data_IF_292680232822
#
_entry.id   IF_292680232822
#
_cell.length_a   1.000
_cell.length_b   1.000
_cell.length_c   1.000
_cell.angle_alpha   90.00
_cell.angle_beta   90.00
_cell.angle_gamma   90.00
#
_symmetry.space_group_name_H-M   'P 1'
#
loop_
_entity.id
_entity.type
_entity.pdbx_description
1 polymer ?
#
# COMPACT_ATOMS: atom_id res chain seq x y z
N UNK A 1 -21.95 -27.88 14.01
CA UNK A 1 -21.96 -27.20 12.47
C UNK A 1 -22.56 -25.38 12.37
N UNK A 2 -21.94 -24.50 11.88
CA UNK A 2 -22.00 -23.44 11.67
C UNK A 2 -23.38 -23.59 10.86
N UNK A 3 -24.47 -23.28 11.00
CA UNK A 3 -25.53 -23.12 10.13
C UNK A 3 -25.31 -21.91 8.81
N UNK A 4 -25.85 -22.41 7.57
CA UNK A 4 -26.02 -21.59 6.42
C UNK A 4 -26.27 -20.20 6.89
N UNK A 5 -25.64 -18.76 7.04
CA UNK A 5 -25.73 -17.32 7.04
C UNK A 5 -25.35 -16.99 8.64
N UNK A 6 -24.67 -18.18 9.91
CA UNK A 6 -23.80 -17.72 10.83
C UNK A 6 -22.59 -17.65 10.11
N UNK A 7 -22.21 -16.02 10.83
CA UNK A 7 -20.95 -15.71 10.86
C UNK A 7 -20.11 -16.34 12.38
N UNK A 8 -19.12 -16.84 12.26
CA UNK A 8 -18.02 -16.91 13.04
C UNK A 8 -16.86 -16.05 12.70
N UNK A 9 -16.34 -15.69 13.70
CA UNK A 9 -14.80 -15.08 13.63
C UNK A 9 -13.92 -16.02 13.82
N UNK A 10 -13.33 -16.07 12.48
CA UNK A 10 -11.76 -16.79 12.03
C UNK A 10 -11.14 -17.08 12.91
N UNK A 11 -10.52 -15.57 13.28
CA UNK A 11 -9.56 -15.49 14.66
C UNK A 11 -9.78 -15.30 16.04
N UNK A 12 -10.75 -15.14 16.12
CA UNK A 12 -11.15 -14.93 17.43
C UNK A 12 -12.45 -15.46 18.31
N UNK A 13 -11.97 -15.84 19.46
CA UNK A 13 -13.34 -16.78 20.53
C UNK A 13 -13.54 -15.87 20.92
N UNK A 14 -13.71 -14.75 21.50
CA UNK A 14 -14.43 -14.05 22.24
C UNK A 14 -13.78 -12.40 22.31
N UNK A 15 -14.40 -11.61 22.90
CA UNK A 15 -14.05 -10.10 22.84
C UNK A 15 -14.64 -9.34 23.27
N UNK A 16 -14.35 -8.43 24.01
CA UNK A 16 -14.58 -7.03 25.94
C UNK A 16 -14.70 -6.18 24.67
N UNK A 17 -15.86 -4.63 25.10
CA UNK A 17 -15.69 -3.51 24.89
C UNK A 17 -16.09 -3.14 25.61
N UNK A 18 -15.13 -1.99 26.57
CA UNK A 18 -15.50 -1.14 27.72
C UNK A 18 -14.95 0.01 27.37
N UNK A 19 -15.99 1.02 27.67
CA UNK A 19 -15.86 2.69 27.97
C UNK A 19 -15.66 2.95 28.78
N UNK A 20 -14.68 3.80 29.45
CA UNK A 20 -14.21 4.10 30.39
C UNK A 20 -13.75 5.99 30.67
N UNK A 21 -13.49 6.67 31.22
CA UNK A 21 -12.90 7.97 31.68
C UNK A 21 -11.75 8.00 32.64
N UNK A 22 -10.65 8.68 32.00
CA UNK A 22 -9.67 8.96 33.03
C UNK A 22 -9.04 10.30 32.25
N UNK A 23 -8.92 10.72 33.31
CA UNK A 23 -8.01 12.58 33.61
C UNK A 23 -8.77 12.98 32.20
N UNK A 24 -10.00 13.02 32.73
CA UNK A 24 -11.62 13.81 31.68
C UNK A 24 -11.26 13.48 30.30
N UNK A 25 -11.00 12.18 30.11
CA UNK A 25 -11.16 11.69 28.54
C UNK A 25 -11.61 10.79 28.57
N UNK A 26 -12.34 10.45 27.37
CA UNK A 26 -13.32 9.01 27.45
C UNK A 26 -12.46 8.21 26.47
N UNK A 27 -12.05 7.40 26.77
CA UNK A 27 -11.59 5.93 25.99
C UNK A 27 -12.79 4.73 25.96
N UNK A 28 -12.07 4.10 25.09
CA UNK A 28 -12.93 2.62 24.54
C UNK A 28 -11.83 1.60 24.28
N UNK A 29 -11.44 0.56 25.59
CA UNK A 29 -10.57 -0.47 25.51
C UNK A 29 -11.35 -1.67 24.67
N UNK A 30 -10.58 -2.23 23.80
CA UNK A 30 -11.01 -3.54 23.42
C UNK A 30 -9.96 -4.52 23.49
N UNK A 31 -10.75 -5.81 24.13
CA UNK A 31 -9.86 -6.90 23.85
C UNK A 31 -10.44 -8.07 23.16
N UNK A 32 -10.05 -8.76 22.44
CA UNK A 32 -9.44 -9.67 21.78
C UNK A 32 -8.72 -11.12 21.95
N UNK A 33 -9.94 -11.90 22.57
CA UNK A 33 -9.43 -13.18 22.61
C UNK A 33 -9.33 -13.95 21.32
N UNK A 34 -7.57 -14.30 21.31
CA UNK A 34 -7.45 -15.45 19.88
C UNK A 34 -8.10 -16.66 20.24
N UNK A 35 -8.47 -17.42 19.19
CA UNK A 35 -8.17 -18.88 19.03
C UNK A 35 -7.07 -19.26 19.00
N UNK A 36 -6.93 -20.58 20.05
CA UNK A 36 -5.70 -21.99 19.55
C UNK A 36 -5.88 -22.62 18.45
N UNK A 37 -4.61 -23.17 18.14
CA UNK A 37 -4.57 -24.41 17.12
C UNK A 37 -5.17 -23.73 15.91
N UNK A 38 -5.45 -22.18 15.80
CA UNK A 38 -4.93 -21.94 14.15
C UNK A 38 -3.72 -21.83 13.12
N UNK A 39 -3.60 -22.41 12.20
CA UNK A 39 -2.97 -22.14 11.05
C UNK A 39 -2.72 -22.21 10.02
N UNK A 40 -1.94 -21.60 9.58
CA UNK A 40 -1.80 -21.08 8.16
C UNK A 40 -1.61 -22.41 7.21
N UNK A 41 -2.18 -22.37 5.84
CA UNK A 41 -1.87 -22.89 4.79
C UNK A 41 -0.69 -23.55 4.80
N UNK A 42 0.69 -23.77 5.39
CA UNK A 42 1.88 -24.36 5.12
C UNK A 42 2.03 -24.44 6.50
N UNK A 43 1.02 -24.58 7.27
CA UNK A 43 1.23 -25.86 8.91
C UNK A 43 1.40 -24.29 10.20
N UNK A 44 2.27 -23.48 9.85
CA UNK A 44 2.96 -22.69 10.52
C UNK A 44 1.74 -22.32 11.36
N UNK A 45 1.37 -21.85 12.84
CA UNK A 45 0.78 -21.45 13.71
C UNK A 45 0.69 -20.11 13.29
N UNK A 46 -0.35 -19.54 13.54
CA UNK A 46 -1.17 -18.48 13.51
C UNK A 46 -1.08 -18.18 15.17
N UNK A 47 -0.44 -17.15 15.62
CA UNK A 47 -0.86 -16.54 17.32
C UNK A 47 -0.37 -14.47 17.19
N UNK A 48 -0.77 -14.60 18.13
CA UNK A 48 -1.09 -12.48 18.26
C UNK A 48 0.18 -12.30 18.00
N UNK A 49 1.96 -12.43 17.50
CA UNK A 49 2.99 -12.15 17.05
C UNK A 49 2.41 -11.78 15.52
N UNK A 50 1.83 -12.65 15.15
CA UNK A 50 1.77 -12.02 13.41
C UNK A 50 0.38 -11.58 13.41
N UNK A 51 -0.80 -11.44 14.39
CA UNK A 51 -1.89 -10.33 14.44
C UNK A 51 -0.82 -8.49 14.66
N UNK A 52 -0.22 -8.83 15.82
CA UNK A 52 0.67 -7.46 16.09
C UNK A 52 1.56 -7.16 14.85
N UNK A 53 2.37 -7.88 14.44
CA UNK A 53 3.09 -7.68 13.01
C UNK A 53 2.16 -6.76 11.80
N UNK A 54 0.70 -7.34 11.49
CA UNK A 54 0.08 -6.86 10.09
C UNK A 54 -0.59 -6.00 10.88
N UNK A 55 -0.79 -5.59 11.77
CA UNK A 55 -0.94 -3.97 12.55
C UNK A 55 -0.15 -3.36 12.54
N UNK A 56 0.87 -3.24 13.20
CA UNK A 56 2.39 -2.38 12.84
C UNK A 56 2.24 -2.32 11.45
N UNK A 57 2.47 -3.34 10.35
CA UNK A 57 2.79 -2.64 8.55
C UNK A 57 1.36 -1.97 8.41
N UNK A 58 0.13 -2.22 8.72
CA UNK A 58 -0.98 -1.65 8.56
C UNK A 58 -1.28 0.02 8.75
N UNK A 59 -0.51 0.38 10.14
CA UNK A 59 0.02 1.07 10.60
C UNK A 59 0.75 2.42 10.65
N UNK A 60 1.88 1.65 9.62
CA UNK A 60 3.05 2.16 9.37
C UNK A 60 2.76 3.75 8.16
N UNK A 61 3.71 4.60 8.64
CA UNK A 61 3.40 5.79 7.56
C UNK A 61 3.81 5.29 6.23
N UNK A 62 5.05 4.45 6.02
CA UNK A 62 5.39 4.07 4.39
C UNK A 62 4.22 2.97 3.78
N UNK A 63 3.50 2.75 4.48
CA UNK A 63 2.25 1.75 3.76
C UNK A 63 1.37 2.36 3.27
N UNK A 64 1.03 2.17 1.67
CA UNK A 64 0.47 2.11 0.98
C UNK A 64 -0.72 1.86 0.92
N UNK A 65 -1.20 0.98 0.95
CA UNK A 65 -2.64 0.18 0.65
C UNK A 65 -3.49 0.69 1.69
N UNK A 66 -4.66 0.12 1.17
CA UNK A 66 -6.13 1.18 1.83
C UNK A 66 -5.83 0.31 3.08
N UNK A 67 -6.45 1.18 4.54
CA UNK A 67 -6.24 0.86 5.55
C UNK A 67 -7.60 1.69 6.50
N UNK A 68 -8.39 0.99 6.66
CA UNK A 68 -9.16 1.95 7.85
C UNK A 68 -9.05 1.99 8.71
N UNK A 69 -7.78 1.04 9.31
CA UNK A 69 -7.45 1.09 10.88
C UNK A 69 -6.91 2.49 10.94
N UNK A 70 -5.57 2.75 9.80
CA UNK A 70 -5.06 4.19 10.31
C UNK A 70 -5.77 5.53 10.28
N UNK A 71 -7.27 5.37 9.93
CA UNK A 71 -8.23 6.45 10.57
C UNK A 71 -8.86 6.55 11.97
N UNK A 72 -8.14 5.59 12.49
CA UNK A 72 -8.76 4.96 13.92
C UNK A 72 -7.70 5.71 14.90
N UNK A 73 -8.80 6.31 15.99
CA UNK A 73 -7.84 7.29 17.33
C UNK A 73 -7.50 6.36 17.90
N UNK A 74 -6.30 5.59 17.48
CA UNK A 74 -5.91 4.52 18.70
C UNK A 74 -4.67 5.54 19.40
N UNK A 75 -4.51 5.10 20.80
CA UNK A 75 -3.96 5.58 21.60
C UNK A 75 -2.54 5.30 21.52
N UNK A 76 -1.62 6.41 21.29
CA UNK A 76 -0.26 6.05 20.82
C UNK A 76 0.08 6.16 19.54
N UNK A 77 -0.98 5.82 18.87
CA UNK A 77 -0.73 5.61 17.31
C UNK A 77 0.05 7.34 16.82
N UNK A 78 -0.57 8.43 17.11
CA UNK A 78 -0.30 9.77 16.22
C UNK A 78 1.48 10.03 17.24
N UNK A 79 1.75 9.27 18.54
CA UNK A 79 2.94 9.90 18.66
C UNK A 79 4.18 8.73 18.25
N UNK A 80 3.47 7.87 17.89
CA UNK A 80 4.05 6.50 17.20
C UNK A 80 4.49 6.80 15.49
N UNK A 81 3.77 7.70 14.80
CA UNK A 81 4.06 8.28 14.24
C UNK A 81 4.61 8.83 13.50
N UNK A 82 4.94 10.03 14.52
CA UNK A 82 5.57 11.09 14.81
C UNK A 82 6.93 11.38 15.32
N UNK A 83 6.91 10.27 15.70
CA UNK A 83 7.93 10.26 17.13
C UNK A 83 8.21 11.12 17.62
N UNK A 84 7.13 11.87 18.47
CA UNK A 84 7.07 12.46 19.39
C UNK A 84 5.97 13.00 20.50
N UNK A 85 6.08 13.22 22.03
CA UNK A 85 5.16 12.73 22.72
C UNK A 85 4.31 14.44 22.79
N UNK A 86 5.25 15.50 22.11
CA UNK A 86 5.16 16.56 22.24
C UNK A 86 3.72 16.76 21.18
N UNK A 87 2.42 17.40 21.84
CA UNK A 87 1.38 17.39 21.10
C UNK A 87 1.56 18.60 19.79
N UNK A 88 2.22 19.64 20.09
CA UNK A 88 2.40 20.81 19.18
C UNK A 88 3.09 20.41 17.83
N UNK A 89 3.80 19.46 18.21
CA UNK A 89 5.12 18.60 16.93
C UNK A 89 4.32 17.70 16.22
N UNK A 90 3.40 17.34 16.97
CA UNK A 90 2.37 16.73 16.46
C UNK A 90 1.70 17.10 15.58
N UNK A 91 0.79 18.22 15.68
CA UNK A 91 0.00 18.80 15.08
C UNK A 91 0.76 19.32 13.95
N UNK A 92 1.79 19.82 14.07
CA UNK A 92 2.99 20.21 12.37
C UNK A 92 3.62 19.19 11.43
N UNK A 93 3.84 17.84 12.79
CA UNK A 93 4.48 16.43 11.95
C UNK A 93 4.05 16.48 10.78
N UNK A 94 3.04 16.74 10.02
CA UNK A 94 2.33 15.87 8.78
C UNK A 94 2.64 17.41 7.71
N UNK A 95 2.45 18.48 8.31
CA UNK A 95 2.07 19.70 7.53
C UNK A 95 3.82 20.41 7.20
N UNK A 96 5.07 19.94 7.61
CA UNK A 96 6.30 20.02 7.54
C UNK A 96 6.50 19.48 6.64
N UNK A 97 6.48 17.71 6.20
CA UNK A 97 7.07 17.08 5.03
C UNK A 97 6.16 17.28 3.86
N UNK A 98 4.91 17.62 4.32
CA UNK A 98 4.20 18.04 2.74
C UNK A 98 4.38 19.21 1.90
N UNK A 99 4.92 20.24 2.77
CA UNK A 99 6.09 21.33 2.17
C UNK A 99 6.77 21.38 1.78
N UNK A 100 8.10 20.30 2.37
CA UNK A 100 9.14 19.56 1.55
C UNK A 100 9.30 18.80 0.58
N UNK A 101 7.97 17.93 0.10
CA UNK A 101 7.22 17.21 -0.74
C UNK A 101 7.00 18.38 -1.94
N UNK A 102 6.20 19.45 -2.04
CA UNK A 102 5.65 20.41 -2.47
C UNK A 102 6.50 21.24 -2.90
N UNK A 103 7.71 21.19 -2.59
CA UNK A 103 9.07 21.71 -2.87
C UNK A 103 10.08 21.50 -3.63
N UNK A 104 9.70 20.38 -3.31
CA UNK A 104 10.80 19.17 -3.89
C UNK A 104 9.77 18.47 -5.83
N UNK A 105 8.76 18.75 -5.35
CA UNK A 105 7.98 18.40 -6.76
C UNK A 105 7.92 19.77 -7.65
N UNK A 106 7.84 21.25 -6.90
CA UNK A 106 8.04 22.28 -7.76
C UNK A 106 9.21 22.33 -8.25
N UNK A 107 10.31 21.82 -7.78
CA UNK A 107 11.85 22.24 -8.35
C UNK A 107 11.60 20.93 -9.64
N UNK A 108 11.08 19.76 -9.62
CA UNK A 108 11.06 18.66 -10.54
C UNK A 108 10.99 19.72 -11.29
N UNK A 109 9.09 19.97 -11.31
CA UNK A 109 8.59 20.85 -12.35
C UNK A 109 9.25 21.82 -13.26
N UNK A 110 9.29 22.65 -12.02
CA UNK A 110 10.60 24.26 -12.63
C UNK A 110 11.45 23.02 -13.68
N UNK A 111 12.18 22.16 -13.17
CA UNK A 111 13.70 21.60 -13.85
C UNK A 111 12.61 21.21 -15.11
N UNK A 112 12.04 20.35 -15.48
CA UNK A 112 11.27 20.21 -16.96
C UNK A 112 11.31 21.05 -17.46
N UNK A 113 9.80 21.78 -16.84
CA UNK A 113 9.89 23.26 -18.20
C UNK A 113 11.16 23.89 -18.35
N UNK A 114 12.45 24.13 -18.24
CA UNK A 114 13.49 24.57 -18.36
C UNK A 114 13.95 24.15 -19.28
N UNK A 115 13.86 22.39 -19.05
CA UNK A 115 14.94 21.49 -19.97
C UNK A 115 14.14 21.47 -21.30
N UNK A 116 12.77 21.07 -21.27
CA UNK A 116 11.56 20.88 -22.68
C UNK A 116 11.99 22.06 -23.61
N UNK A 117 12.52 23.06 -22.79
CA UNK A 117 12.56 24.83 -23.98
C UNK A 117 13.47 23.82 -24.60
N UNK A 118 14.67 23.01 -24.49
CA UNK A 118 15.84 22.88 -25.09
C UNK A 118 15.60 21.67 -26.29
N UNK A 119 15.11 22.02 -27.97
CA UNK A 119 14.39 21.54 -28.46
C UNK A 119 15.54 20.30 -29.23
N UNK A 120 16.85 19.90 -28.33
CA UNK A 120 17.67 18.65 -28.83
C UNK A 120 17.03 17.75 -27.97
N UNK A 121 16.24 18.24 -26.58
CA UNK A 121 15.69 17.02 -26.12
C UNK A 121 14.36 16.35 -26.31
N UNK A 122 14.57 15.07 -26.91
CA UNK A 122 13.46 14.30 -27.82
C UNK A 122 13.42 12.90 -27.63
N UNK A 123 14.01 12.81 -26.56
CA UNK A 123 13.81 11.17 -25.57
C UNK A 123 14.22 11.52 -23.86
N UNK A 124 13.95 10.51 -23.38
CA UNK A 124 14.05 10.06 -21.79
C UNK A 124 15.43 10.09 -21.35
N UNK A 125 16.69 9.75 -22.02
CA UNK A 125 17.52 9.42 -22.25
C UNK A 125 19.09 11.12 -22.14
N UNK A 126 18.42 11.76 -23.31
CA UNK A 126 18.68 13.32 -23.40
C UNK A 126 18.22 14.49 -22.23
N UNK A 127 16.81 13.86 -22.00
CA UNK A 127 16.33 14.46 -20.81
C UNK A 127 16.75 14.10 -19.35
N UNK A 128 17.14 12.97 -18.98
CA UNK A 128 18.06 12.61 -17.54
C UNK A 128 19.51 12.96 -17.94
N UNK A 129 20.06 13.04 -19.02
CA UNK A 129 21.39 14.34 -18.77
C UNK A 129 21.25 15.32 -18.57
N UNK A 130 20.11 16.19 -19.30
CA UNK A 130 20.08 17.20 -19.03
C UNK A 130 19.53 17.97 -17.84
N UNK A 131 18.60 17.00 -16.93
CA UNK A 131 18.30 16.72 -15.25
C UNK A 131 19.06 16.98 -14.94
N UNK A 132 20.67 15.88 -14.47
CA UNK A 132 21.61 15.68 -13.83
C UNK A 132 22.42 17.30 -14.27
N UNK A 133 22.48 17.44 -15.03
CA UNK A 133 23.40 19.13 -15.69
C UNK A 133 22.85 19.74 -14.48
N UNK A 134 20.97 20.19 -14.76
CA UNK A 134 20.64 21.15 -13.81
C UNK A 134 20.34 20.69 -12.37
N UNK A 135 20.73 19.88 -12.05
CA UNK A 135 20.73 19.29 -10.39
C UNK A 135 22.29 19.79 -10.43
N UNK A 136 23.17 19.46 -10.59
CA UNK A 136 24.76 20.00 -10.55
C UNK A 136 25.01 22.06 -10.38
N UNK A 137 24.15 22.35 -11.48
CA UNK A 137 24.22 23.78 -11.05
C UNK A 137 22.84 24.65 -9.88
N UNK A 138 21.88 24.22 -9.63
CA UNK A 138 21.02 24.46 -8.77
C UNK A 138 21.04 23.84 -7.42
N UNK A 139 21.23 24.37 -6.53
CA UNK A 139 21.58 23.84 -5.11
C UNK A 139 20.75 23.52 -4.32
N UNK A 140 19.34 24.51 -5.42
CA UNK A 140 17.67 23.79 -4.67
C UNK A 140 17.36 22.52 -5.37
N UNK A 141 17.91 21.54 -6.06
CA UNK A 141 17.12 21.21 -7.33
C UNK A 141 18.03 19.53 -7.11
N UNK A 142 18.68 19.32 -5.06
CA UNK A 142 19.42 18.41 -4.89
C UNK A 142 18.35 16.90 -5.45
N UNK A 143 17.34 17.11 -5.55
CA UNK A 143 16.37 15.70 -5.29
C UNK A 143 16.06 15.04 -6.69
N UNK A 144 15.97 16.30 -7.58
CA UNK A 144 15.24 16.18 -9.01
C UNK A 144 15.49 14.97 -9.91
N UNK A 145 16.36 14.50 -9.99
CA UNK A 145 17.33 13.16 -10.42
C UNK A 145 16.12 11.99 -9.50
N UNK A 146 15.94 12.10 -8.25
CA UNK A 146 15.73 10.80 -7.66
C UNK A 146 14.64 10.87 -7.62
N UNK A 147 13.76 12.13 -7.64
CA UNK A 147 12.25 12.46 -7.87
C UNK A 147 11.83 12.15 -9.15
N UNK A 148 12.53 12.20 -10.34
CA UNK A 148 12.34 12.41 -11.38
C UNK A 148 12.37 10.48 -11.66
N UNK A 149 13.08 9.76 -11.59
CA UNK A 149 13.47 8.49 -11.56
C UNK A 149 12.24 7.57 -10.89
N UNK A 150 11.77 8.12 -9.73
CA UNK A 150 10.87 7.65 -8.81
C UNK A 150 9.53 8.11 -9.98
N UNK A 151 8.96 9.18 -9.89
CA UNK A 151 8.22 9.27 -10.95
C UNK A 151 7.94 8.85 -12.51
N UNK A 152 8.61 7.63 -12.93
CA UNK A 152 9.11 7.22 -13.98
C UNK A 152 8.52 5.94 -13.63
N UNK A 153 9.10 5.36 -12.50
CA UNK A 153 8.74 3.93 -11.87
C UNK A 153 7.50 4.15 -11.92
N UNK A 154 7.15 4.71 -11.15
CA UNK A 154 4.92 5.18 -10.58
C UNK A 154 4.47 5.76 -11.87
N UNK A 155 4.62 5.96 -12.87
CA UNK A 155 3.68 6.17 -14.17
C UNK A 155 4.19 5.00 -14.68
N UNK A 156 5.17 4.12 -14.99
CA UNK A 156 4.96 2.52 -15.79
C UNK A 156 4.09 1.69 -14.54
N UNK A 157 4.14 2.21 -13.55
CA UNK A 157 3.02 1.65 -12.72
C UNK A 157 1.68 1.65 -12.96
N UNK A 158 1.24 3.12 -13.10
CA UNK A 158 -0.16 3.44 -13.39
C UNK A 158 -0.40 3.25 -15.05
N UNK A 159 0.34 3.04 -15.84
CA UNK A 159 0.28 2.64 -17.08
C UNK A 159 -0.26 0.63 -16.96
N UNK A 160 0.76 0.06 -16.30
CA UNK A 160 0.68 -1.24 -16.03
C UNK A 160 -1.04 -1.60 -15.75
N UNK A 161 -1.29 -0.56 -14.41
CA UNK A 161 -2.71 -1.11 -13.91
C UNK A 161 -3.94 -0.40 -14.81
N UNK A 162 -3.98 0.51 -15.75
CA UNK A 162 -4.63 0.90 -16.26
C UNK A 162 -5.12 0.25 -18.05
N UNK A 163 -3.71 -0.69 -18.18
CA UNK A 163 -3.99 -1.64 -19.13
C UNK A 163 -4.64 -3.17 -18.67
N UNK A 164 -4.40 -3.43 -17.09
CA UNK A 164 -5.04 -4.48 -16.42
C UNK A 164 -6.24 -4.20 -16.16
N UNK A 165 -6.81 -2.69 -16.31
CA UNK A 165 -8.03 -2.24 -16.13
C UNK A 165 -8.84 -2.31 -17.18
N UNK A 166 -7.82 -2.39 -18.41
CA UNK A 166 -8.96 -2.32 -19.46
C UNK A 166 -8.76 -3.80 -20.39
N UNK A 167 -8.40 -4.64 -19.84
CA UNK A 167 -8.56 -6.57 -20.08
C UNK A 167 -9.73 -6.85 -19.35
N UNK A 168 -10.51 -5.57 -17.94
CA UNK A 168 -11.32 -6.23 -17.26
C UNK A 168 -12.46 -5.89 -17.99
N UNK A 169 -12.67 -4.59 -18.63
CA UNK A 169 -13.91 -3.59 -19.17
C UNK A 169 -14.29 -3.85 -20.57
N UNK A 170 -13.36 -4.10 -21.51
CA UNK A 170 -13.46 -3.95 -22.99
C UNK A 170 -14.72 -5.04 -23.65
N UNK A 171 -15.04 -5.98 -23.29
CA UNK A 171 -15.52 -6.80 -23.66
C UNK A 171 -16.73 -6.02 -23.65
N UNK A 172 -17.59 -5.15 -22.44
CA UNK A 172 -18.40 -4.64 -21.64
C UNK A 172 -18.98 -3.65 -22.18
N UNK A 173 -17.84 -2.47 -22.74
CA UNK A 173 -17.76 -1.50 -23.18
C UNK A 173 -18.51 -0.90 -24.35
N UNK A 174 -19.15 -0.09 -24.30
CA UNK A 174 -20.54 0.39 -25.27
C UNK A 174 -19.89 1.89 -25.89
N UNK A 175 -19.80 2.05 -26.69
CA UNK A 175 -20.56 3.40 -27.24
C UNK A 175 -21.81 4.08 -27.95
N UNK A 176 -21.79 5.18 -28.04
CA UNK A 176 -23.06 5.69 -28.94
C UNK A 176 -23.02 6.70 -29.71
N UNK A 177 -23.45 6.68 -31.04
CA UNK A 177 -23.80 7.47 -32.51
C UNK A 177 -23.94 8.45 -32.06
N UNK A 178 -24.01 9.29 -32.72
CA UNK A 178 -24.61 10.92 -33.14
C UNK A 178 -26.05 10.93 -32.23
N UNK A 179 -26.79 9.94 -32.79
CA UNK A 179 -28.50 9.76 -32.40
C UNK A 179 -28.70 9.30 -31.31
N UNK A 180 -27.39 8.50 -30.11
CA UNK A 180 -27.65 8.14 -29.04
C UNK A 180 -27.73 6.49 -29.07
N UNK A 181 -27.70 5.80 -30.04
CA UNK A 181 -27.88 4.68 -30.52
C UNK A 181 -26.20 3.62 -30.17
N UNK A 182 -26.68 2.47 -29.47
CA UNK A 182 -25.27 1.68 -28.77
C UNK A 182 -25.00 1.34 -30.29
N UNK A 183 -23.43 1.49 -30.53
CA UNK A 183 -22.59 0.78 -31.66
C UNK A 183 -21.61 -0.59 -30.83
N UNK A 184 -22.18 -1.36 -31.17
CA UNK A 184 -20.94 -2.95 -30.60
C UNK A 184 -20.33 -2.97 -31.23
N UNK A 185 -19.26 -3.50 -30.28
CA UNK A 185 -17.98 -4.15 -31.15
C UNK A 185 -16.97 -3.01 -32.06
N UNK A 186 -16.99 -2.14 -31.26
CA UNK A 186 -16.10 -0.65 -31.60
C UNK A 186 -14.81 -1.00 -30.69
N UNK A 187 -14.68 -1.69 -29.94
CA UNK A 187 -13.56 -2.34 -29.21
C UNK A 187 -13.09 -3.60 -29.59
N UNK A 188 -12.18 -4.05 -30.22
CA UNK A 188 -12.09 -5.26 -30.62
C UNK A 188 -11.30 -6.31 -29.79
N UNK A 189 -10.19 -5.46 -28.63
CA UNK A 189 -9.38 -5.94 -28.02
C UNK A 189 -8.83 -5.20 -26.57
N UNK A 190 -8.08 -5.76 -25.79
CA UNK A 190 -7.35 -5.13 -24.37
C UNK A 190 -6.66 -3.55 -25.42
N UNK A 191 -5.58 -4.12 -25.92
CA UNK A 191 -5.19 -3.02 -26.89
C UNK A 191 -5.88 -1.35 -26.85
N UNK A 192 -6.68 -1.67 -28.00
CA UNK A 192 -7.50 -0.66 -28.17
C UNK A 192 -8.96 -0.32 -27.16
N UNK A 193 -8.72 -0.88 -26.52
CA UNK A 193 -9.85 -0.39 -25.11
C UNK A 193 -8.45 0.58 -23.99
N UNK A 194 -7.20 0.07 -23.94
CA UNK A 194 -6.53 0.92 -23.12
C UNK A 194 -5.70 2.01 -24.07
N UNK A 195 -5.97 1.68 -25.46
CA UNK A 195 -5.42 3.29 -25.88
C UNK A 195 -6.36 4.06 -26.35
N UNK A 196 -7.79 3.67 -26.43
CA UNK A 196 -8.91 4.53 -26.01
C UNK A 196 -9.01 5.28 -24.72
N UNK A 197 -8.24 4.32 -23.47
CA UNK A 197 -8.71 5.15 -22.58
C UNK A 197 -7.43 6.12 -22.00
N UNK A 198 -6.95 5.94 -23.04
CA UNK A 198 -5.38 6.58 -22.71
C UNK A 198 -5.56 8.32 -23.87
N UNK A 199 -6.41 7.94 -24.62
CA UNK A 199 -6.84 9.02 -25.44
C UNK A 199 -5.85 9.06 -26.59
N UNK A 200 -5.34 7.73 -26.82
CA UNK A 200 -4.34 7.38 -28.03
C UNK A 200 -5.41 6.78 -29.84
N UNK A 201 -6.33 6.62 -29.54
CA UNK A 201 -7.08 6.57 -30.14
C UNK A 201 -8.56 7.02 -29.85
N UNK A 202 -9.38 7.14 -30.47
CA UNK A 202 -10.37 8.36 -30.60
C UNK A 202 -11.79 7.58 -31.52
N UNK A 203 -12.55 8.22 -30.82
CA UNK A 203 -14.04 7.39 -31.27
C UNK A 203 -14.63 8.97 -31.70
N UNK A 204 -14.73 9.13 -33.45
CA UNK A 204 -15.85 10.23 -34.13
C UNK A 204 -17.17 9.82 -34.28
N UNK A 205 -18.21 10.03 -33.40
CA UNK A 205 -19.64 9.87 -33.55
C UNK A 205 -19.96 10.29 -34.63
N UNK A 206 -19.46 11.18 -34.85
CA UNK A 206 -20.14 11.91 -36.72
C UNK A 206 -19.55 11.01 -37.73
N UNK A 207 -18.19 10.37 -37.95
CA UNK A 207 -18.05 9.77 -39.09
C UNK A 207 -19.24 8.64 -39.53
N UNK A 208 -18.60 8.04 -40.61
CA UNK A 208 -19.78 7.07 -41.01
C UNK A 208 -20.73 7.19 -41.21
N UNK A 209 -21.53 8.09 -42.23
CA UNK A 209 -22.44 8.74 -42.30
C UNK A 209 -23.56 8.85 -40.79
N UNK A 210 -22.93 8.62 -39.63
CA UNK A 210 -23.30 9.75 -38.13
C UNK A 210 -23.28 7.90 -37.74
N UNK A 211 -22.40 6.57 -37.97
CA UNK A 211 -22.49 6.00 -37.10
C UNK A 211 -21.70 5.93 -36.08
N UNK A 212 -20.73 6.74 -36.47
CA UNK A 212 -19.58 6.25 -35.99
C UNK A 212 -17.66 6.28 -36.45
N UNK A 213 -16.87 6.04 -36.32
CA UNK A 213 -16.04 5.96 -36.59
C UNK A 213 -14.82 5.66 -35.82
N UNK A 214 -13.54 4.69 -35.76
CA UNK A 214 -12.81 4.69 -34.28
C UNK A 214 -11.75 5.30 -35.27
N UNK A 215 -11.07 6.34 -35.30
CA UNK A 215 -9.74 7.08 -35.28
C UNK A 215 -8.63 6.70 -35.00
N UNK A 216 -7.68 5.93 -35.45
CA UNK A 216 -6.70 5.24 -34.66
C UNK A 216 -5.64 5.87 -34.98
N UNK A 217 -5.60 7.51 -34.92
CA UNK A 217 -4.70 8.88 -34.91
C UNK A 217 -3.19 8.26 -35.32
N UNK A 218 -1.58 8.17 -34.75
CA UNK A 218 -0.71 7.67 -35.02
C UNK A 218 -0.90 6.00 -35.53
N UNK A 219 -1.89 5.10 -34.84
CA UNK A 219 -1.29 3.42 -35.52
C UNK A 219 -2.66 3.57 -36.16
N UNK A 220 -1.80 2.59 -37.39
CA UNK A 220 -2.41 2.53 -38.79
C UNK A 220 -4.20 2.25 -39.09
N UNK A 221 -4.17 0.93 -38.13
CA UNK A 221 -5.39 0.56 -37.89
C UNK A 221 -5.51 -0.62 -36.91
N UNK A 222 -6.82 -1.45 -36.96
CA UNK A 222 -7.35 -2.19 -36.04
C UNK A 222 -6.42 -3.64 -36.03
N UNK A 223 -5.82 -3.84 -37.08
CA UNK A 223 -4.83 -5.08 -37.27
C UNK A 223 -3.54 -4.99 -36.75
N UNK A 224 -3.10 -3.44 -36.69
CA UNK A 224 -1.70 -3.17 -36.34
C UNK A 224 -2.17 -2.99 -34.94
N UNK A 225 -3.23 -2.70 -33.94
CA UNK A 225 -3.06 -2.64 -32.82
C UNK A 225 -3.76 -3.92 -31.68
N UNK A 226 -4.12 -4.82 -32.46
CA UNK A 226 -4.40 -6.28 -32.16
C UNK A 226 -2.84 -6.92 -32.10
N UNK A 227 -1.95 -6.56 -33.23
CA UNK A 227 -0.64 -7.66 -33.35
C UNK A 227 0.06 -6.82 -32.36
N UNK A 228 0.18 -5.75 -31.34
CA UNK A 228 0.66 -5.10 -30.64
C UNK A 228 0.75 -5.95 -29.42
N UNK A 229 1.98 -6.29 -28.68
CA UNK A 229 2.14 -6.62 -27.61
C UNK A 229 1.55 -5.86 -26.26
N UNK A 230 1.29 -6.40 -24.85
CA UNK A 230 1.08 -5.33 -24.03
C UNK A 230 1.80 -4.62 -24.02
N UNK A 231 3.31 -5.07 -23.86
CA UNK A 231 4.63 -4.13 -23.45
C UNK A 231 4.84 -3.02 -24.74
N UNK A 232 4.63 -3.40 -26.07
CA UNK A 232 4.49 -2.75 -26.82
C UNK A 232 3.65 -1.78 -26.91
N UNK A 233 2.14 -2.11 -26.68
CA UNK A 233 1.00 -0.91 -26.11
C UNK A 233 1.14 -0.25 -24.91
N UNK A 234 1.67 -0.41 -23.97
CA UNK A 234 2.28 0.64 -22.78
C UNK A 234 3.38 1.22 -23.07
N UNK A 235 4.62 1.03 -23.91
CA UNK A 235 5.40 1.44 -24.02
C UNK A 235 5.22 2.72 -25.05
N UNK A 236 4.26 2.65 -26.30
CA UNK A 236 3.64 3.39 -27.03
C UNK A 236 2.74 4.79 -26.53
N UNK A 237 2.19 4.88 -25.84
CA UNK A 237 1.82 5.50 -24.71
C UNK A 237 2.81 6.31 -23.93
N UNK A 238 3.38 5.46 -23.20
CA UNK A 238 4.72 5.98 -22.17
C UNK A 238 5.52 7.22 -23.25
N UNK A 239 6.24 6.36 -24.38
CA UNK A 239 6.85 7.33 -25.46
C UNK A 239 6.18 8.94 -25.85
N UNK A 240 4.53 8.73 -25.96
CA UNK A 240 3.92 9.65 -26.14
C UNK A 240 4.18 10.53 -25.78
N UNK A 241 4.49 10.79 -23.88
CA UNK A 241 3.88 11.82 -23.15
C UNK A 241 5.22 12.07 -22.29
N UNK A 242 6.53 10.74 -22.38
CA UNK A 242 7.74 11.09 -21.81
C UNK A 242 8.63 11.64 -22.58
N UNK A 243 9.12 12.63 -22.61
CA UNK A 243 9.36 13.59 -21.59
C UNK A 243 8.50 14.77 -21.99
N UNK A 244 7.93 14.82 -23.16
CA UNK A 244 7.66 15.50 -23.79
C UNK A 244 5.79 16.74 -22.91
N UNK A 245 5.06 15.75 -22.36
CA UNK A 245 4.46 15.67 -21.69
C UNK A 245 4.37 15.63 -19.89
N UNK A 246 5.75 15.29 -20.09
CA UNK A 246 6.35 15.20 -18.25
C UNK A 246 5.61 15.65 -16.83
N UNK A 247 5.98 16.88 -17.17
CA UNK A 247 5.09 17.62 -16.54
C UNK A 247 4.08 17.73 -15.91
N UNK A 248 3.09 17.07 -17.03
CA UNK A 248 1.44 16.83 -16.86
C UNK A 248 1.50 15.65 -15.58
N UNK A 249 2.25 14.78 -16.38
CA UNK A 249 2.39 13.12 -15.04
C UNK A 249 2.90 13.41 -13.62
N UNK A 250 3.98 14.92 -13.33
CA UNK A 250 3.73 14.95 -12.06
C UNK A 250 3.09 15.74 -11.45
N UNK A 251 2.24 16.31 -11.82
CA UNK A 251 0.89 17.42 -11.85
C UNK A 251 -0.46 17.04 -11.94
N UNK A 252 -0.85 16.25 -12.67
CA UNK A 252 -1.87 15.99 -12.96
C UNK A 252 -2.43 14.47 -13.13
N UNK A 253 -1.95 13.50 -12.97
CA UNK A 253 -1.92 11.88 -13.57
C UNK A 253 -2.02 11.42 -11.60
N UNK A 254 -2.28 10.61 -11.66
CA UNK A 254 -2.31 9.31 -10.26
C UNK A 254 -0.93 9.49 -9.95
N UNK A 255 0.01 9.13 -10.35
CA UNK A 255 1.43 9.63 -10.18
C UNK A 255 2.07 10.87 -9.41
N UNK A 256 1.21 11.72 -9.69
CA UNK A 256 1.37 13.05 -9.05
C UNK A 256 0.98 12.72 -7.80
N UNK A 257 -0.11 12.18 -7.57
CA UNK A 257 -0.45 11.97 -5.41
C UNK A 257 0.22 10.77 -5.38
N UNK A 258 0.46 9.66 -6.19
CA UNK A 258 1.67 8.67 -5.37
C UNK A 258 3.04 9.24 -5.37
N UNK A 259 3.49 10.11 -6.06
CA UNK A 259 5.33 11.09 -5.77
C UNK A 259 5.11 11.60 -4.81
N UNK A 260 3.58 12.67 -4.72
CA UNK A 260 3.73 13.27 -3.59
C UNK A 260 4.26 12.42 -1.52
N UNK A 261 2.71 11.60 -1.59
CA UNK A 261 2.97 10.85 -0.65
C UNK A 261 4.15 9.85 -0.47
N UNK A 262 4.90 9.27 -1.84
CA UNK A 262 6.90 9.02 -1.75
C UNK A 262 7.28 9.95 -1.05
N UNK A 263 7.36 11.13 -1.40
CA UNK A 263 8.29 11.98 -0.90
C UNK A 263 8.14 12.97 0.34
N UNK A 264 7.06 12.77 0.75
CA UNK A 264 6.16 12.64 2.35
C UNK A 264 7.21 12.04 3.18
N UNK A 265 7.22 10.48 2.52
CA UNK A 265 7.67 9.58 3.49
C UNK A 265 8.95 9.02 3.50
N UNK A 266 9.75 9.47 2.75
CA UNK A 266 10.67 9.97 2.32
C UNK A 266 12.07 11.04 3.18
N UNK A 267 10.97 12.20 3.59
CA UNK A 267 11.97 12.97 4.06
C UNK A 267 11.32 12.56 5.67
N UNK A 268 10.03 12.04 5.74
CA UNK A 268 10.06 11.58 7.23
C UNK A 268 10.78 10.11 8.03
N UNK A 269 11.31 9.96 7.01
CA UNK A 269 11.86 8.57 7.10
C UNK A 269 13.89 8.89 7.51
N UNK A 270 13.79 10.49 6.41
CA UNK A 270 15.59 10.67 6.67
C UNK A 270 14.98 11.44 8.06
N UNK A 271 14.15 12.06 8.35
CA UNK A 271 13.80 12.86 9.65
C UNK A 271 14.35 12.03 10.88
N UNK A 272 13.74 10.45 10.71
CA UNK A 272 13.58 9.93 11.92
C UNK A 272 15.18 9.56 11.97
N UNK A 273 16.08 8.92 10.92
CA UNK A 273 17.21 8.43 10.77
C UNK A 273 17.74 9.74 11.42
N UNK A 274 18.11 10.22 11.53
CA UNK A 274 18.30 11.80 11.74
C UNK A 274 18.44 12.29 13.18
N UNK A 275 17.09 11.88 13.84
CA UNK A 275 16.55 11.92 15.18
C UNK A 275 16.96 10.40 15.78
N UNK A 276 16.27 10.14 15.58
CA UNK A 276 15.96 8.41 16.16
C UNK A 276 14.92 8.19 17.19
N UNK A 277 14.44 6.52 17.00
CA UNK A 277 13.32 5.93 17.11
C UNK A 277 13.39 6.22 18.44
N UNK A 278 12.15 7.51 19.28
CA UNK A 278 11.99 7.56 20.44
C UNK A 278 10.49 7.41 20.99
N UNK A 279 9.88 6.78 20.03
CA UNK A 279 8.66 6.47 20.47
C UNK A 279 8.65 4.46 19.98
N UNK A 280 8.73 3.76 20.57
CA UNK A 280 9.27 2.40 20.38
C UNK A 280 7.86 1.91 19.75
N UNK A 281 6.75 2.41 20.23
CA UNK A 281 5.77 1.23 20.20
C UNK A 281 3.98 2.32 20.46
N UNK A 282 3.07 1.53 19.71
CA UNK A 282 1.95 2.50 19.77
C UNK A 282 1.11 1.89 21.48
N UNK A 283 1.12 2.57 22.39
CA UNK A 283 0.89 2.13 23.51
C UNK A 283 -0.72 1.82 23.96
N UNK A 284 -1.56 2.06 22.82
CA UNK A 284 -2.52 1.47 23.04
C UNK A 284 -3.06 0.23 22.38
N UNK A 285 -2.00 -0.74 21.47
CA UNK A 285 -2.14 -1.79 21.18
C UNK A 285 -0.59 -2.47 22.01
N UNK A 286 -1.52 -3.74 22.79
CA UNK A 286 -0.95 -4.57 23.67
C UNK A 286 -1.44 -6.01 23.53
N UNK A 287 -0.13 -6.97 23.95
CA UNK A 287 -0.36 -8.04 24.28
C UNK A 287 -1.12 -7.84 25.95
N UNK A 288 -1.75 -7.86 25.79
CA UNK A 288 -2.47 -7.86 27.42
C UNK A 288 -2.79 -8.92 28.66
N UNK A 289 -1.93 -9.89 28.01
CA UNK A 289 -1.96 -10.78 28.92
C UNK A 289 -0.52 -11.70 28.90
N UNK A 290 0.29 -11.08 28.05
CA UNK A 290 1.98 -11.55 28.10
C UNK A 290 2.54 -11.78 29.68
N UNK A 291 2.68 -11.28 30.32
CA UNK A 291 3.33 -11.29 31.56
C UNK A 291 2.16 -11.65 32.58
N UNK A 292 1.05 -11.59 32.45
CA UNK A 292 0.01 -11.59 33.95
C UNK A 292 -1.29 -12.33 33.32
N UNK A 293 -2.01 -12.32 33.83
CA UNK A 293 -3.90 -12.65 33.92
C UNK A 293 -4.59 -11.65 33.49
N UNK A 294 -5.33 -11.73 32.55
CA UNK A 294 -5.95 -10.58 31.95
C UNK A 294 -7.78 -11.14 32.31
N UNK A 295 -8.73 -10.37 32.77
CA UNK A 295 -9.71 -10.69 32.66
C UNK A 295 -10.82 -10.47 31.31
N UNK A 296 -11.20 -11.28 30.71
CA UNK A 296 -12.64 -10.69 29.82
C UNK A 296 -13.81 -11.16 30.26
N UNK A 297 -15.17 -10.52 29.98
CA UNK A 297 -16.08 -11.11 30.39
C UNK A 297 -16.30 -12.35 31.82
N UNK A 298 -15.35 -11.64 32.86
CA UNK A 298 -15.93 -12.82 33.94
C UNK A 298 -14.97 -13.75 33.54
N UNK A 299 -14.17 -13.99 32.65
CA UNK A 299 -13.20 -15.02 32.60
C UNK A 299 -11.87 -14.76 32.45
N UNK A 300 -10.69 -15.63 33.13
CA UNK A 300 -9.46 -14.83 33.57
C UNK A 300 -8.86 -15.77 32.52
N UNK A 301 -8.14 -15.50 31.70
CA UNK A 301 -6.57 -15.79 30.42
C UNK A 301 -5.41 -15.74 31.35
N UNK A 302 -4.77 -16.66 31.60
CA UNK A 302 -3.52 -16.50 32.21
C UNK A 302 -2.23 -16.17 31.64
N UNK A 303 -1.11 -15.97 31.45
CA UNK A 303 -0.34 -15.82 30.19
C UNK A 303 0.00 -16.83 29.57
N UNK A 304 0.07 -16.87 28.57
CA UNK A 304 0.07 -18.21 27.44
C UNK A 304 1.34 -19.00 27.73
N UNK A 305 1.89 -20.32 27.33
CA UNK A 305 2.88 -21.13 27.74
C UNK A 305 3.02 -21.30 25.86
N UNK A 306 3.88 -21.44 25.49
CA UNK A 306 4.39 -21.91 24.14
C UNK A 306 4.69 -23.09 23.82
N UNK A 307 4.47 -24.05 22.85
CA UNK A 307 5.50 -25.43 22.32
C UNK A 307 6.73 -24.89 21.82
N UNK A 308 7.36 -25.92 21.27
CA UNK A 308 8.66 -25.61 21.11
C UNK A 308 8.77 -24.78 19.14
N UNK A 309 7.51 -25.23 18.43
CA UNK A 309 6.93 -24.80 16.78
C UNK A 309 6.35 -23.71 17.38
N UNK A 310 6.35 -22.90 18.64
CA UNK A 310 5.87 -21.44 18.65
C UNK A 310 4.33 -21.40 19.04
N UNK A 311 3.70 -22.54 18.68
CA UNK A 311 2.25 -23.02 18.94
C UNK A 311 1.52 -22.54 20.52
N UNK A 312 0.28 -21.80 20.53
CA UNK A 312 0.36 -21.86 21.96
C UNK A 312 -0.40 -22.85 23.02
N UNK A 313 0.53 -23.39 23.88
CA UNK A 313 0.53 -24.59 24.44
C UNK A 313 -0.81 -24.64 25.53
N UNK A 314 -0.86 -23.29 26.44
CA UNK A 314 -2.04 -23.47 27.47
C UNK A 314 -2.29 -22.12 27.47
N UNK A 315 -3.62 -21.77 28.04
CA UNK A 315 -4.39 -20.43 27.88
C UNK A 315 -4.51 -20.12 26.63
N UNK A 316 -5.08 -18.79 25.99
CA UNK A 316 -5.02 -17.93 25.42
C UNK A 316 -4.43 -17.06 25.23
N UNK A 317 -4.03 -16.38 23.77
CA UNK A 317 -3.62 -14.72 23.99
C UNK A 317 -4.44 -13.70 24.31
N UNK A 318 -4.48 -12.43 24.28
CA UNK A 318 -5.28 -11.30 24.66
C UNK A 318 -4.88 -10.35 24.10
N UNK A 319 -5.44 -9.70 22.61
CA UNK A 319 -4.71 -8.62 22.47
C UNK A 319 -5.99 -7.46 23.02
N UNK A 320 -5.16 -6.39 23.14
CA UNK A 320 -5.67 -5.05 23.52
C UNK A 320 -5.61 -4.18 22.53
N UNK A 321 -6.93 -3.23 22.49
CA UNK A 321 -6.94 -1.95 21.79
C UNK A 321 -7.42 -0.72 22.45
N UNK A 322 -6.97 0.09 22.25
CA UNK A 322 -7.23 1.26 23.01
C UNK A 322 -7.02 2.84 22.47
N UNK A 323 -8.43 3.11 22.03
CA UNK A 323 -8.87 4.22 21.02
C UNK A 323 -9.52 5.79 22.37
N UNK A 324 -9.10 6.73 21.33
CA UNK A 324 -9.12 8.01 22.37
C UNK A 324 -10.66 8.31 22.31
N UNK A 325 -11.52 7.79 21.98
CA UNK A 325 -12.91 8.33 22.10
C UNK A 325 -13.77 7.29 22.43
N UNK A 326 -15.18 7.56 22.26
CA UNK A 326 -16.19 7.09 22.17
C UNK A 326 -16.34 6.22 20.48
N UNK A 327 -16.19 5.43 19.68
CA UNK A 327 -16.47 5.66 18.66
C UNK A 327 -17.14 3.48 18.36
N UNK A 328 -18.61 3.49 17.94
CA UNK A 328 -19.36 2.48 18.24
C UNK A 328 -18.92 1.42 16.68
N UNK A 329 -18.42 2.44 15.96
CA UNK A 329 -17.60 1.95 14.41
C UNK A 329 -16.53 1.22 14.47
N UNK A 330 -16.05 1.87 15.32
CA UNK A 330 -13.90 1.66 15.67
C UNK A 330 -13.86 0.02 15.91
N UNK A 331 -14.48 -0.64 15.81
CA UNK A 331 -14.67 -2.30 16.18
C UNK A 331 -14.32 -2.63 14.25
N UNK A 332 -14.96 -2.75 13.95
CA UNK A 332 -14.98 -2.29 12.16
C UNK A 332 -13.83 -2.06 11.35
N UNK A 333 -12.94 -1.57 11.83
CA UNK A 333 -11.60 -0.83 11.64
C UNK A 333 -10.50 -2.11 11.55
N UNK A 334 -10.72 -2.90 12.81
CA UNK A 334 -10.33 -3.82 13.49
C UNK A 334 -9.73 -4.93 12.87
N UNK A 335 -10.82 -5.02 11.41
CA UNK A 335 -10.85 -6.03 10.43
C UNK A 335 -10.09 -6.14 9.72
N UNK A 336 -9.02 -6.74 9.53
CA UNK A 336 -8.04 -7.28 8.66
C UNK A 336 -7.45 -8.53 8.45
N UNK A 337 -6.87 -8.87 7.06
CA UNK A 337 -6.17 -9.81 6.89
C UNK A 337 -4.81 -10.19 7.54
N UNK A 338 -4.20 -11.57 8.39
CA UNK A 338 -3.08 -11.72 8.91
C UNK A 338 -2.55 -12.97 8.22
N UNK A 339 -1.28 -12.26 8.06
CA UNK A 339 -0.74 -12.99 7.19
C UNK A 339 0.66 -13.21 7.92
N UNK A 340 1.80 -14.54 7.60
CA UNK A 340 2.50 -14.78 8.96
C UNK A 340 3.78 -13.63 8.77
N UNK A 341 4.35 -13.96 9.92
CA UNK A 341 5.27 -12.62 10.03
C UNK A 341 6.80 -13.46 9.55
N UNK A 342 6.87 -14.61 9.88
CA UNK A 342 7.87 -15.00 8.61
C UNK A 342 7.90 -15.27 7.26
N UNK A 343 7.11 -14.95 6.45
CA UNK A 343 7.08 -14.62 5.21
C UNK A 343 7.42 -13.36 5.22
N UNK A 344 7.65 -12.59 5.73
CA UNK A 344 8.77 -11.32 5.63
C UNK A 344 9.60 -10.86 6.29
N UNK A 345 10.20 -12.24 6.83
CA UNK A 345 11.90 -12.45 6.95
C UNK A 345 12.71 -12.14 6.23
N UNK A 346 13.42 -11.03 6.65
CA UNK A 346 14.49 -10.90 5.56
C UNK A 346 15.86 -11.84 5.81
N UNK A 347 15.63 -12.49 6.59
CA UNK A 347 16.87 -13.55 6.99
C UNK A 347 16.88 -15.03 5.85
N UNK A 348 17.97 -15.36 5.34
CA UNK A 348 18.05 -16.02 4.87
C UNK A 348 17.94 -17.45 5.04
N UNK A 349 17.52 -17.70 6.41
CA UNK A 349 17.29 -18.93 6.52
C UNK A 349 15.87 -19.30 6.33
N UNK A 350 14.93 -18.16 6.22
CA UNK A 350 13.56 -18.15 5.90
C UNK A 350 13.03 -18.60 4.75
N UNK A 351 14.26 -18.65 4.08
CA UNK A 351 14.26 -19.25 2.16
C UNK A 351 14.98 -20.64 2.29
N UNK A 352 15.22 -21.07 3.27
CA UNK A 352 16.20 -22.46 3.65
C UNK A 352 15.45 -23.27 4.05
N UNK A 353 14.10 -23.11 4.42
CA UNK A 353 12.83 -24.21 4.98
C UNK A 353 13.11 -24.06 6.43
N UNK A 354 13.08 -23.04 7.20
CA UNK A 354 13.43 -22.79 8.54
C UNK A 354 12.26 -23.55 9.09
N UNK A 355 11.90 -23.64 10.27
CA UNK A 355 10.70 -24.20 11.46
C UNK A 355 10.37 -22.59 11.40
N UNK A 356 9.00 -22.80 11.71
CA UNK A 356 8.30 -21.30 11.85
C UNK A 356 8.47 -20.84 13.46
N UNK A 357 8.73 -21.23 14.21
CA UNK A 357 10.09 -20.67 15.68
C UNK A 357 11.28 -20.20 15.29
N UNK A 358 12.05 -21.10 14.43
CA UNK A 358 13.05 -20.00 13.68
C UNK A 358 12.80 -18.56 13.05
N UNK A 359 11.60 -18.82 11.91
CA UNK A 359 11.14 -17.62 11.30
C UNK A 359 10.85 -16.63 12.32
N UNK A 360 9.91 -16.84 13.35
CA UNK A 360 9.88 -15.63 14.74
C UNK A 360 10.79 -15.03 15.72
N UNK A 361 12.01 -16.05 15.65
CA UNK A 361 13.41 -15.64 16.32
C UNK A 361 14.28 -14.97 15.41
N UNK A 362 14.48 -15.12 13.86
CA UNK A 362 15.13 -14.39 13.01
C UNK A 362 14.54 -13.02 12.22
N UNK A 363 13.18 -12.97 12.75
CA UNK A 363 12.35 -11.47 12.40
C UNK A 363 12.95 -11.04 12.90
N UNK A 364 13.38 -9.21 12.69
CA UNK A 364 14.44 -8.38 13.58
C UNK A 364 13.22 -7.04 13.49
N UNK A 365 12.52 -7.21 14.76
CA UNK A 365 11.74 -6.49 15.18
C UNK A 365 12.79 -4.95 15.75
N UNK A 366 12.35 -3.76 15.53
CA UNK A 366 12.68 -2.75 16.01
C UNK A 366 12.30 -1.75 17.38
N UNK A 367 10.82 -2.82 17.86
CA UNK A 367 10.10 -2.87 18.90
C UNK A 367 9.67 -4.38 19.08
N UNK A 368 8.84 -4.27 20.13
CA UNK A 368 8.01 -5.98 20.67
C UNK A 368 7.42 -6.34 19.95
N UNK A 369 6.70 -6.20 18.50
CA UNK A 369 5.65 -5.84 18.12
C UNK A 369 5.58 -5.68 16.46
N UNK A 370 6.58 -4.91 16.18
CA UNK A 370 6.40 -4.03 15.22
C UNK A 370 7.71 -4.19 14.14
N UNK A 371 8.06 -3.55 12.69
CA UNK A 371 8.44 -3.49 11.90
C UNK A 371 9.41 -2.30 12.03
N UNK A 372 10.31 -2.55 11.05
CA UNK A 372 11.22 -1.15 10.97
C UNK A 372 10.14 -0.26 10.31
N UNK A 373 9.77 0.86 11.32
CA UNK A 373 9.27 1.93 11.10
C UNK A 373 9.32 3.03 10.10
N UNK A 374 8.27 3.17 9.96
CA UNK A 374 8.41 4.43 8.21
C UNK A 374 10.07 4.03 6.80
N UNK A 375 10.28 2.51 7.07
CA UNK A 375 11.18 2.17 6.10
C UNK A 375 10.60 2.02 4.65
N UNK A 376 11.00 2.84 3.56
CA UNK A 376 10.21 2.44 2.20
C UNK A 376 11.27 1.00 1.81
N UNK A 377 12.14 0.83 2.23
CA UNK A 377 13.02 -0.06 2.09
C UNK A 377 11.98 -1.51 2.66
N UNK A 378 11.56 -1.28 3.37
CA UNK A 378 11.06 -2.97 4.04
C UNK A 378 9.65 -3.04 3.15
N UNK A 379 8.69 -1.51 2.93
CA UNK A 379 7.85 -2.40 1.90
C UNK A 379 8.16 -2.14 0.50
N UNK A 380 8.72 -1.40 0.06
CA UNK A 380 9.46 -2.05 -0.85
C UNK A 380 9.97 -3.44 -1.82
N UNK A 381 11.21 -3.35 -0.94
CA UNK A 381 11.90 -4.77 -0.88
C UNK A 381 11.04 -6.00 -0.13
N UNK A 382 10.62 -6.30 0.72
CA UNK A 382 9.48 -6.87 1.58
C UNK A 382 8.55 -7.47 1.49
N UNK A 383 7.33 -6.01 2.17
CA UNK A 383 5.89 -6.15 1.97
C UNK A 383 5.88 -6.38 0.61
N UNK A 384 6.11 -5.42 -0.42
CA UNK A 384 5.45 -5.35 -2.05
C UNK A 384 6.69 -6.61 -3.16
N UNK A 385 7.42 -7.21 -2.47
CA UNK A 385 8.51 -8.34 -3.04
C UNK A 385 7.71 -9.28 -4.09
N UNK A 386 7.34 -9.01 -5.39
CA UNK A 386 7.53 -9.55 -6.31
C UNK A 386 7.27 -11.49 -6.30
N UNK A 387 8.69 -11.88 -5.70
CA UNK A 387 8.23 -13.16 -5.20
C UNK A 387 7.64 -13.83 -3.80
N UNK A 388 6.87 -12.69 -2.96
CA UNK A 388 6.08 -13.09 -2.18
C UNK A 388 4.30 -12.71 -2.24
N UNK A 389 3.81 -12.16 -3.82
CA UNK A 389 2.80 -11.70 -4.49
C UNK A 389 2.55 -12.87 -5.27
N UNK A 390 1.26 -13.10 -4.94
CA UNK A 390 0.68 -14.08 -5.81
C UNK A 390 0.09 -15.52 -4.98
N UNK A 391 1.16 -16.13 -4.29
CA UNK A 391 1.00 -17.27 -3.70
C UNK A 391 0.57 -17.08 -2.09
N UNK A 392 -0.63 -16.70 -1.75
CA UNK A 392 -1.30 -16.27 -0.54
C UNK A 392 -1.27 -17.22 0.72
N UNK A 393 -0.36 -17.37 1.76
CA UNK A 393 -0.13 -17.92 2.74
C UNK A 393 -1.22 -17.51 4.36
N UNK A 394 -2.61 -18.10 4.15
CA UNK A 394 -3.25 -17.59 4.58
C UNK A 394 -4.11 -18.47 5.87
N UNK A 395 -4.96 -18.54 6.56
CA UNK A 395 -5.21 -19.05 8.06
C UNK A 395 -6.90 -19.76 7.43
N UNK A 396 -7.26 -19.48 6.08
CA UNK A 396 -8.34 -20.17 5.43
C UNK A 396 -8.93 -21.67 5.35
N UNK A 397 -9.38 -22.71 5.58
CA UNK A 397 -9.28 -24.05 4.87
C UNK A 397 -9.02 -24.45 3.22
N UNK A 398 -8.52 -23.40 3.10
CA UNK A 398 -8.00 -23.62 1.34
C UNK A 398 -6.62 -23.16 1.07
N UNK A 399 -5.38 -24.08 0.43
CA UNK A 399 -4.12 -23.81 0.37
C UNK A 399 -4.16 -23.13 -1.36
N UNK A 400 -3.63 -22.11 -1.94
CA UNK A 400 -3.61 -21.68 -2.88
C UNK A 400 -1.96 -23.20 -4.12
N UNK A 401 -2.62 -23.42 -4.80
CA UNK A 401 -1.66 -24.46 -5.58
C UNK A 401 -1.48 -23.61 -6.78
N UNK A 402 -0.30 -23.36 -7.26
CA UNK A 402 0.23 -22.86 -8.70
C UNK A 402 -0.54 -23.99 -9.38
N UNK A 403 -1.34 -23.20 -10.36
CA UNK A 403 -1.76 -23.73 -11.71
C UNK A 403 -0.40 -23.80 -12.94
#
# INVERSE_FOLDING_TARGET
KVAYGDTEAVVVKDYQEKTYEEGGKQYTNYKFVLKRDIKFSNGSPLTIKDVLFNMYVYLDPAYTGSSTMYSTDIVGLKAYRTQTYDEKEQEQYSAQFERKANTRILALVTATNTILKDTSVTDEVTFAEKLAEYRAANKNAQYVVDDFNKAIELFNEELDNDYKNSVDTWQDFVLRNKNGQEVKNLIANNNEMFLYNEGKIKWDKNADNGNGKMDYGDYDDREYTASMTKEDAIKSVYLSIVPSQFAQVITGWQTAGNLFDYIVNDEMEKDIAQKGKTVPNISGITFANKDASVNVNGEDYPAPEYNDDGSVKSSYEVLSITINKVDPKAIWNFSFTVAPMYYYSTTSWAKEGGTPKNYIEAFNFENEFGVEFNSQTFMTQVVKNSDKIGVPVGAGPYVASKS
#
